data_IF_372066464943
#
_entry.id   IF_372066464943
#
_cell.length_a   1.000
_cell.length_b   1.000
_cell.length_c   1.000
_cell.angle_alpha   90.00
_cell.angle_beta   90.00
_cell.angle_gamma   90.00
#
_symmetry.space_group_name_H-M   'P 1'
#
loop_
_entity.id
_entity.type
_entity.pdbx_description
1 polymer ?
#
# COMPACT_ATOMS: atom_id res chain seq x y z
N UNK A 1 0.79 -37.96 -37.42
CA UNK A 1 0.86 -36.75 -37.45
C UNK A 1 0.79 -37.06 -35.65
N UNK A 2 1.56 -36.20 -35.14
CA UNK A 2 1.78 -35.78 -33.69
C UNK A 2 0.77 -34.48 -33.48
N UNK A 3 0.38 -34.76 -32.20
CA UNK A 3 0.08 -33.57 -31.37
C UNK A 3 0.14 -34.04 -29.44
N UNK A 4 0.86 -33.08 -29.04
CA UNK A 4 1.01 -32.94 -27.41
C UNK A 4 -0.43 -32.30 -27.08
N UNK A 5 -0.61 -32.77 -25.88
CA UNK A 5 -1.60 -32.33 -25.12
C UNK A 5 -0.88 -32.22 -23.40
N UNK A 6 -0.62 -31.29 -23.22
CA UNK A 6 0.38 -30.66 -21.91
C UNK A 6 1.73 -32.09 -22.28
N UNK A 7 2.03 -32.67 -21.32
CA UNK A 7 2.86 -33.74 -21.67
C UNK A 7 2.54 -34.86 -22.12
N UNK A 8 1.74 -35.45 -22.48
CA UNK A 8 1.15 -36.70 -23.43
C UNK A 8 1.17 -36.39 -25.03
N UNK A 9 1.91 -36.75 -25.42
CA UNK A 9 2.11 -37.51 -26.60
C UNK A 9 1.13 -37.83 -27.36
N UNK A 10 0.38 -37.59 -28.43
CA UNK A 10 -0.48 -38.76 -29.83
C UNK A 10 0.61 -38.84 -30.85
N UNK A 11 1.02 -39.81 -31.01
CA UNK A 11 1.82 -39.91 -31.71
C UNK A 11 1.29 -40.96 -33.27
N UNK A 12 0.31 -41.56 -32.63
CA UNK A 12 -0.17 -41.98 -33.91
C UNK A 12 -1.72 -41.86 -34.65
N UNK A 13 -2.03 -40.61 -34.38
CA UNK A 13 -3.42 -40.27 -35.10
C UNK A 13 -3.76 -40.60 -36.14
N UNK A 14 -4.54 -40.74 -36.53
CA UNK A 14 -5.19 -41.43 -38.23
C UNK A 14 -6.39 -40.52 -38.23
N UNK A 15 -6.99 -39.34 -37.66
CA UNK A 15 -7.90 -38.54 -38.44
C UNK A 15 -7.77 -37.47 -36.81
N UNK A 16 -7.79 -36.01 -37.42
CA UNK A 16 -8.20 -35.05 -36.86
C UNK A 16 -9.16 -34.16 -37.58
N UNK A 17 -10.30 -33.88 -36.70
CA UNK A 17 -10.98 -33.05 -37.22
C UNK A 17 -11.66 -32.01 -36.38
N UNK A 18 -11.60 -30.52 -37.17
CA UNK A 18 -12.19 -29.26 -36.24
C UNK A 18 -13.31 -29.03 -36.73
N UNK A 19 -14.64 -29.12 -35.28
CA UNK A 19 -15.62 -28.18 -35.64
C UNK A 19 -15.56 -27.00 -35.05
N UNK A 20 -16.01 -26.09 -35.89
CA UNK A 20 -16.15 -24.96 -35.71
C UNK A 20 -17.64 -23.91 -35.51
N UNK A 21 -17.76 -23.18 -34.61
CA UNK A 21 -19.27 -22.64 -34.36
C UNK A 21 -18.94 -21.19 -34.43
N UNK A 22 -20.26 -20.42 -34.82
CA UNK A 22 -20.46 -19.00 -34.40
C UNK A 22 -21.51 -19.11 -32.94
N UNK A 23 -21.43 -17.94 -32.38
CA UNK A 23 -22.79 -18.75 -31.99
C UNK A 23 -23.93 -17.29 -32.03
N UNK A 24 -24.61 -17.63 -32.84
CA UNK A 24 -25.67 -17.26 -33.45
C UNK A 24 -27.28 -17.20 -32.33
N UNK A 25 -27.67 -16.16 -32.12
CA UNK A 25 -29.44 -16.24 -31.36
C UNK A 25 -29.99 -15.78 -32.67
N UNK A 26 -31.10 -16.42 -32.86
CA UNK A 26 -32.41 -16.14 -33.92
C UNK A 26 -33.23 -15.11 -33.02
N UNK A 27 -33.86 -14.15 -33.61
CA UNK A 27 -34.99 -13.52 -33.03
C UNK A 27 -35.68 -13.01 -34.37
N UNK A 28 -36.70 -13.84 -33.56
CA UNK A 28 -37.83 -13.35 -34.63
C UNK A 28 -38.42 -12.44 -34.19
N UNK A 29 -38.80 -11.42 -35.49
CA UNK A 29 -40.03 -10.02 -35.44
C UNK A 29 -41.46 -10.20 -35.85
N UNK A 30 -42.13 -9.93 -34.80
CA UNK A 30 -43.62 -10.21 -35.15
C UNK A 30 -43.73 -9.18 -36.40
N UNK A 31 -44.79 -9.57 -37.41
CA UNK A 31 -45.31 -8.69 -38.52
C UNK A 31 -44.01 -9.02 -40.02
N UNK A 32 -42.42 -9.50 -39.23
CA UNK A 32 -41.74 -9.49 -40.75
C UNK A 32 -41.66 -10.90 -41.25
N UNK A 33 -41.27 -10.53 -42.26
CA UNK A 33 -40.89 -11.63 -43.07
C UNK A 33 -39.38 -12.04 -43.16
N UNK A 34 -38.74 -13.03 -41.92
CA UNK A 34 -38.10 -13.68 -42.06
C UNK A 34 -37.23 -13.22 -40.59
N UNK A 35 -36.35 -13.72 -39.96
CA UNK A 35 -35.56 -13.70 -38.45
C UNK A 35 -33.96 -12.56 -38.70
N UNK A 36 -33.26 -12.16 -37.47
CA UNK A 36 -32.39 -11.54 -37.38
C UNK A 36 -31.71 -11.98 -36.41
N UNK A 37 -30.46 -12.44 -36.81
CA UNK A 37 -29.67 -13.27 -35.90
C UNK A 37 -28.39 -12.16 -35.47
N UNK A 38 -28.42 -12.28 -34.32
CA UNK A 38 -27.38 -11.80 -33.23
C UNK A 38 -26.43 -12.50 -33.29
N UNK A 39 -25.01 -12.25 -33.68
CA UNK A 39 -23.85 -13.07 -33.80
C UNK A 39 -23.28 -12.48 -32.13
N UNK A 40 -23.12 -13.24 -31.35
CA UNK A 40 -22.68 -13.08 -29.76
C UNK A 40 -21.15 -13.90 -30.37
N UNK A 41 -20.32 -14.02 -31.49
CA UNK A 41 -18.98 -13.93 -31.55
C UNK A 41 -18.93 -15.30 -31.44
N UNK A 42 -17.03 -15.57 -31.56
CA UNK A 42 -16.74 -17.07 -32.15
C UNK A 42 -17.32 -18.12 -30.89
N UNK A 43 -17.65 -19.00 -31.07
CA UNK A 43 -17.98 -20.48 -30.72
C UNK A 43 -16.42 -21.08 -30.02
N UNK A 44 -16.24 -21.90 -28.44
CA UNK A 44 -15.50 -22.67 -28.41
C UNK A 44 -14.92 -23.67 -29.65
N UNK A 45 -13.25 -23.64 -29.96
CA UNK A 45 -13.07 -24.92 -31.15
C UNK A 45 -13.35 -26.38 -30.75
N UNK A 46 -14.14 -27.07 -31.08
CA UNK A 46 -13.47 -28.65 -30.85
C UNK A 46 -12.74 -29.24 -32.05
N UNK A 47 -11.96 -29.92 -31.00
CA UNK A 47 -11.09 -31.41 -31.73
C UNK A 47 -11.38 -32.91 -31.69
N UNK A 48 -11.66 -33.44 -32.72
CA UNK A 48 -11.64 -34.87 -32.33
C UNK A 48 -10.94 -35.05 -33.20
N UNK A 49 -10.08 -36.09 -32.54
CA UNK A 49 -8.68 -36.80 -32.58
C UNK A 49 -8.99 -38.41 -32.48
N UNK A 50 -8.59 -38.78 -33.65
CA UNK A 50 -8.87 -40.21 -33.52
C UNK A 50 -7.25 -40.85 -34.09
N UNK A 51 -7.45 -42.34 -33.45
CA UNK A 51 -6.11 -43.12 -33.21
C UNK A 51 -6.09 -44.63 -32.61
N UNK A 52 -4.63 -44.45 -33.04
CA UNK A 52 -4.29 -46.06 -32.22
C UNK A 52 -3.28 -45.74 -31.02
N UNK A 53 -3.60 -46.91 -30.17
CA UNK A 53 -2.80 -47.26 -29.19
C UNK A 53 -2.31 -48.54 -29.06
N UNK A 54 -1.10 -48.85 -29.22
CA UNK A 54 -0.71 -50.43 -29.86
C UNK A 54 0.67 -50.72 -28.52
N UNK A 55 1.10 -51.71 -28.67
CA UNK A 55 1.75 -52.77 -27.19
C UNK A 55 1.67 -52.36 -26.16
N UNK A 56 2.56 -52.96 -25.46
CA UNK A 56 2.06 -53.23 -23.71
C UNK A 56 2.29 -51.94 -23.20
N UNK A 57 2.57 -51.03 -23.35
CA UNK A 57 2.34 -49.51 -22.81
C UNK A 57 1.37 -49.21 -23.33
N UNK A 58 0.21 -49.51 -24.30
CA UNK A 58 -1.01 -48.76 -24.60
C UNK A 58 -2.36 -48.62 -22.97
N UNK A 59 -1.39 -49.57 -22.39
CA UNK A 59 -2.60 -49.79 -20.81
C UNK A 59 -2.40 -48.22 -20.10
N UNK A 60 -1.33 -48.29 -20.25
CA UNK A 60 -0.62 -47.05 -19.42
C UNK A 60 -0.84 -45.53 -20.24
N UNK A 61 -0.72 -46.18 -21.60
CA UNK A 61 -1.03 -44.87 -22.33
C UNK A 61 -2.88 -44.18 -21.72
N UNK A 62 -3.58 -45.00 -21.87
CA UNK A 62 -5.33 -44.92 -21.74
C UNK A 62 -5.38 -44.49 -19.72
N UNK A 63 -4.49 -44.80 -19.06
CA UNK A 63 -4.65 -44.31 -17.61
C UNK A 63 -4.02 -43.58 -17.74
N UNK A 64 -2.65 -42.78 -18.40
CA UNK A 64 -2.66 -41.37 -18.75
C UNK A 64 -3.69 -40.24 -18.81
N UNK A 65 -4.26 -40.66 -20.25
CA UNK A 65 -4.89 -39.84 -20.64
C UNK A 65 -6.76 -40.17 -20.04
N UNK A 66 -7.16 -40.60 -18.85
CA UNK A 66 -8.13 -41.28 -18.43
C UNK A 66 -8.02 -40.17 -17.06
N UNK A 67 -6.79 -40.47 -16.51
CA UNK A 67 -6.54 -39.52 -15.68
C UNK A 67 -6.72 -37.61 -15.84
N UNK A 68 -5.97 -37.55 -16.74
CA UNK A 68 -5.86 -36.25 -17.38
C UNK A 68 -7.20 -35.74 -17.49
N UNK A 69 -8.31 -36.61 -17.79
CA UNK A 69 -9.77 -36.42 -18.15
C UNK A 69 -10.29 -36.26 -17.07
N UNK A 70 -10.12 -36.69 -15.96
CA UNK A 70 -10.90 -36.89 -15.00
C UNK A 70 -10.29 -35.52 -13.91
N UNK A 71 -9.06 -34.89 -13.74
CA UNK A 71 -8.85 -34.24 -13.70
C UNK A 71 -9.24 -32.62 -14.08
N UNK A 72 -9.89 -33.10 -14.92
CA UNK A 72 -10.69 -31.42 -15.75
C UNK A 72 -9.97 -30.25 -16.07
N UNK A 73 -8.63 -30.20 -15.67
CA UNK A 73 -7.36 -29.37 -15.71
C UNK A 73 -7.05 -28.91 -17.43
N UNK A 74 -6.68 -27.45 -17.67
CA UNK A 74 -6.39 -27.31 -19.05
C UNK A 74 -5.25 -27.86 -19.20
N UNK A 75 -5.33 -28.54 -20.13
CA UNK A 75 -3.85 -28.58 -20.99
C UNK A 75 -3.62 -27.92 -22.46
N UNK A 76 -2.12 -27.44 -22.34
CA UNK A 76 -1.77 -27.04 -23.18
C UNK A 76 -1.73 -27.78 -24.52
N UNK A 77 -2.09 -27.60 -25.17
CA UNK A 77 -2.60 -27.74 -27.20
C UNK A 77 -1.41 -27.03 -27.83
N UNK A 78 -0.33 -28.47 -28.32
CA UNK A 78 0.40 -28.03 -29.46
C UNK A 78 0.35 -29.28 -30.51
N UNK A 79 0.05 -29.09 -32.14
CA UNK A 79 0.32 -29.76 -33.04
C UNK A 79 0.44 -29.13 -34.44
N UNK A 80 0.63 -29.98 -35.61
CA UNK A 80 0.80 -29.32 -36.79
C UNK A 80 -0.19 -29.65 -37.13
N UNK A 81 -1.55 -28.65 -36.96
CA UNK A 81 -2.88 -28.22 -37.93
C UNK A 81 -2.96 -27.43 -38.05
N UNK A 82 -3.06 -27.31 -39.46
CA UNK A 82 -3.28 -25.91 -40.72
C UNK A 82 -4.68 -25.06 -40.46
N UNK A 83 -5.33 -25.27 -38.71
CA UNK A 83 -7.12 -24.74 -39.03
C UNK A 83 -7.12 -24.04 -37.55
N UNK A 84 -6.42 -25.01 -36.86
CA UNK A 84 -6.45 -24.53 -34.92
C UNK A 84 -5.30 -23.57 -34.52
N UNK A 85 -4.23 -23.36 -35.26
CA UNK A 85 -3.15 -22.46 -35.11
C UNK A 85 -3.21 -21.66 -33.86
N UNK A 86 -4.48 -20.83 -33.50
CA UNK A 86 -4.79 -20.34 -32.03
C UNK A 86 -5.12 -20.58 -30.96
N UNK A 87 -5.45 -22.10 -31.30
CA UNK A 87 -5.50 -22.69 -29.87
C UNK A 87 -4.49 -23.17 -28.53
N UNK A 88 -4.33 -22.19 -27.77
CA UNK A 88 -3.23 -22.59 -27.08
C UNK A 88 -3.81 -23.73 -25.71
N UNK A 89 -4.65 -23.66 -25.34
CA UNK A 89 -5.21 -24.08 -24.01
C UNK A 89 -6.27 -25.13 -24.37
N UNK A 90 -6.19 -26.39 -23.80
CA UNK A 90 -7.71 -27.50 -24.32
C UNK A 90 -8.05 -27.41 -22.60
N UNK A 91 -9.58 -28.35 -22.48
CA UNK A 91 -10.11 -29.24 -22.14
C UNK A 91 -10.19 -30.37 -22.60
N UNK A 92 -10.35 -31.88 -22.04
CA UNK A 92 -10.36 -33.17 -22.48
C UNK A 92 -12.42 -33.60 -22.26
N UNK A 93 -12.71 -32.76 -23.32
CA UNK A 93 -14.67 -33.24 -23.23
C UNK A 93 -14.68 -34.55 -23.17
N UNK A 94 -14.42 -35.40 -23.87
CA UNK A 94 -14.69 -36.66 -23.60
C UNK A 94 -13.79 -38.05 -24.12
N UNK A 95 -13.36 -38.74 -23.63
CA UNK A 95 -12.64 -39.80 -24.18
C UNK A 95 -13.09 -41.04 -23.85
N UNK A 96 -12.99 -41.99 -25.31
CA UNK A 96 -13.98 -42.86 -26.13
C UNK A 96 -12.55 -43.85 -26.50
N UNK A 97 -12.47 -45.24 -25.70
CA UNK A 97 -11.39 -46.26 -26.26
C UNK A 97 -12.19 -47.65 -25.95
N UNK A 98 -11.79 -48.11 -27.08
CA UNK A 98 -12.47 -49.18 -27.68
C UNK A 98 -11.48 -50.42 -28.01
N UNK A 99 -11.29 -51.58 -27.75
CA UNK A 99 -9.84 -52.88 -27.87
C UNK A 99 -10.79 -53.32 -29.16
N UNK A 100 -9.48 -53.38 -30.19
CA UNK A 100 -9.90 -54.19 -31.22
C UNK A 100 -10.00 -55.90 -31.39
N UNK A 101 -11.10 -56.52 -31.51
CA UNK A 101 -11.22 -57.44 -31.27
C UNK A 101 -9.99 -58.43 -32.18
N UNK A 102 -9.64 -59.46 -31.50
CA UNK A 102 -8.89 -60.58 -32.29
C UNK A 102 -7.02 -59.80 -31.96
N UNK A 103 -7.19 -58.71 -31.50
CA UNK A 103 -5.52 -58.32 -31.14
C UNK A 103 -5.49 -57.87 -30.41
N UNK A 104 -4.46 -58.65 -29.14
CA UNK A 104 -4.01 -58.22 -27.83
C UNK A 104 -3.20 -56.93 -28.35
N UNK A 105 -3.48 -56.42 -27.03
CA UNK A 105 -2.54 -54.96 -26.96
C UNK A 105 -2.88 -53.65 -28.12
N UNK A 106 -3.87 -53.83 -28.99
CA UNK A 106 -4.21 -52.58 -29.95
C UNK A 106 -5.58 -51.83 -29.75
N UNK A 107 -6.03 -50.43 -29.86
CA UNK A 107 -7.16 -49.94 -29.01
C UNK A 107 -7.20 -48.32 -29.86
N UNK A 108 -8.27 -48.52 -30.41
CA UNK A 108 -8.80 -47.50 -30.81
C UNK A 108 -9.43 -46.30 -29.95
N UNK A 109 -9.00 -45.03 -30.11
CA UNK A 109 -9.26 -43.95 -29.52
C UNK A 109 -10.25 -42.81 -29.98
N UNK A 110 -11.10 -42.06 -29.26
CA UNK A 110 -11.50 -40.92 -29.92
C UNK A 110 -11.23 -39.72 -28.72
N UNK A 111 -10.85 -39.33 -29.05
CA UNK A 111 -10.71 -37.67 -27.77
C UNK A 111 -11.11 -37.05 -27.99
N UNK A 112 -12.28 -35.90 -27.61
CA UNK A 112 -13.08 -34.79 -27.73
C UNK A 112 -12.20 -33.81 -27.21
N UNK A 113 -11.57 -32.92 -27.43
CA UNK A 113 -11.05 -31.64 -26.67
C UNK A 113 -11.71 -30.60 -27.07
N UNK A 114 -11.90 -29.34 -26.37
CA UNK A 114 -12.56 -28.17 -26.76
C UNK A 114 -11.44 -27.20 -25.85
N UNK A 115 -11.48 -26.09 -27.00
CA UNK A 115 -10.66 -24.77 -26.34
C UNK A 115 -11.29 -24.29 -24.73
N UNK A 116 -10.28 -23.97 -24.38
CA UNK A 116 -10.06 -23.49 -23.21
C UNK A 116 -10.32 -21.92 -22.69
N UNK A 117 -10.94 -21.26 -22.33
CA UNK A 117 -11.27 -19.78 -22.32
C UNK A 117 -11.07 -19.56 -20.66
N UNK A 118 -10.54 -18.35 -20.22
CA UNK A 118 -10.44 -18.13 -18.85
C UNK A 118 -11.71 -18.01 -18.60
N UNK A 119 -12.43 -18.07 -17.49
CA UNK A 119 -13.57 -17.38 -17.38
C UNK A 119 -13.63 -15.94 -16.90
N UNK A 120 -14.46 -14.61 -18.02
CA UNK A 120 -14.10 -13.28 -17.23
C UNK A 120 -14.51 -13.45 -16.09
N UNK A 121 -13.41 -12.16 -15.03
CA UNK A 121 -13.65 -11.79 -13.78
C UNK A 121 -15.12 -11.68 -13.94
N UNK A 122 -15.61 -11.81 -12.29
CA UNK A 122 -16.67 -11.80 -12.17
C UNK A 122 -16.90 -9.81 -11.98
N UNK A 123 -17.87 -9.51 -12.80
CA UNK A 123 -18.25 -7.51 -12.71
C UNK A 123 -18.46 -7.61 -11.21
N UNK A 124 -17.62 -6.34 -10.62
CA UNK A 124 -17.36 -5.78 -9.43
C UNK A 124 -16.21 -6.26 -9.40
N UNK A 125 -15.05 -7.38 -9.57
CA UNK A 125 -13.73 -7.89 -8.63
C UNK A 125 -13.05 -6.14 -8.23
N UNK A 126 -12.96 -5.55 -9.46
CA UNK A 126 -12.07 -4.24 -9.22
C UNK A 126 -12.10 -3.83 -8.51
N UNK A 127 -13.91 -3.14 -7.79
CA UNK A 127 -13.93 -2.50 -6.82
C UNK A 127 -14.20 -3.02 -5.50
N UNK A 128 -14.24 -4.18 -5.54
CA UNK A 128 -14.22 -5.26 -4.22
C UNK A 128 -12.67 -4.29 -3.30
N UNK A 129 -11.40 -4.51 -4.29
CA UNK A 129 -10.39 -3.99 -3.75
C UNK A 129 -10.18 -2.89 -3.57
N UNK A 130 -10.92 -2.00 -4.32
CA UNK A 130 -11.35 -0.28 -4.03
C UNK A 130 -11.86 -0.28 -2.53
N UNK A 131 -13.22 -0.73 -2.77
CA UNK A 131 -13.71 -0.95 -1.51
C UNK A 131 -13.14 -1.08 -0.32
N UNK A 132 -12.38 -2.16 -0.28
CA UNK A 132 -11.45 -2.62 1.04
C UNK A 132 -10.24 -1.95 1.33
N UNK A 133 -10.15 -1.14 0.54
CA UNK A 133 -8.43 -0.10 1.04
C UNK A 133 -9.54 0.94 1.18
N UNK A 134 -10.62 1.72 0.79
CA UNK A 134 -10.88 2.87 1.45
C UNK A 134 -12.01 2.47 2.52
N UNK A 135 -12.48 1.26 2.97
CA UNK A 135 -12.60 0.86 4.23
C UNK A 135 -11.22 1.16 4.98
N UNK A 136 -10.02 0.63 5.21
CA UNK A 136 -9.07 0.47 5.92
C UNK A 136 -8.69 1.98 5.93
N UNK A 137 -8.15 2.54 4.83
CA UNK A 137 -8.18 4.18 5.13
C UNK A 137 -9.24 5.12 5.93
N UNK A 138 -10.53 4.31 5.70
CA UNK A 138 -11.74 4.95 6.95
C UNK A 138 -11.27 4.71 8.17
N UNK A 139 -10.73 3.47 8.79
CA UNK A 139 -10.79 2.72 9.62
C UNK A 139 -9.31 3.52 10.16
N UNK A 140 -8.20 4.01 9.65
CA UNK A 140 -7.07 4.42 9.74
C UNK A 140 -7.42 6.22 10.18
N UNK A 141 -8.36 6.78 9.69
CA UNK A 141 -8.85 8.07 9.92
C UNK A 141 -9.21 7.87 10.75
N UNK A 142 -10.11 7.21 11.34
CA UNK A 142 -11.24 7.55 12.61
C UNK A 142 -9.99 6.86 13.92
N UNK A 143 -8.73 6.11 13.65
CA UNK A 143 -8.14 5.61 15.14
C UNK A 143 -7.15 6.95 15.35
N UNK A 144 -6.68 7.22 13.96
CA UNK A 144 -5.92 8.41 14.15
C UNK A 144 -6.39 9.86 14.84
N UNK A 145 -8.29 9.88 14.76
CA UNK A 145 -9.13 11.24 14.90
C UNK A 145 -9.47 10.96 16.45
N UNK A 146 -9.43 9.65 17.23
CA UNK A 146 -9.53 9.20 18.30
C UNK A 146 -8.09 9.51 19.28
N UNK A 147 -7.07 9.03 19.06
CA UNK A 147 -5.57 9.46 19.09
C UNK A 147 -5.65 11.12 19.40
N UNK A 148 -5.91 12.04 18.42
CA UNK A 148 -6.03 13.44 18.35
C UNK A 148 -6.99 13.75 19.39
N UNK A 149 -7.85 13.38 19.34
CA UNK A 149 -8.80 13.81 20.79
C UNK A 149 -8.43 13.73 22.05
N UNK A 150 -7.73 11.85 22.73
CA UNK A 150 -7.52 12.06 23.83
C UNK A 150 -5.84 12.36 24.20
N UNK A 151 -5.37 12.75 23.06
CA UNK A 151 -3.94 13.77 23.32
C UNK A 151 -4.19 15.15 23.54
N UNK A 152 -5.11 15.49 23.10
CA UNK A 152 -5.91 16.89 23.65
C UNK A 152 -6.54 17.01 24.70
N UNK A 153 -6.55 16.18 25.54
CA UNK A 153 -7.28 15.92 26.46
C UNK A 153 -6.24 15.37 27.99
N UNK A 154 -5.44 15.39 27.14
CA UNK A 154 -3.87 14.68 28.16
C UNK A 154 -2.65 15.26 27.26
N UNK A 155 -2.10 16.22 28.03
CA UNK A 155 -0.61 17.06 27.33
C UNK A 155 0.87 15.77 27.04
N UNK A 156 0.52 14.51 28.72
CA UNK A 156 1.64 14.15 27.83
C UNK A 156 1.38 13.14 27.15
N UNK A 157 0.67 13.03 26.76
CA UNK A 157 -0.10 11.79 25.43
C UNK A 157 0.38 13.08 24.59
N UNK A 158 0.43 14.22 24.53
CA UNK A 158 0.26 15.08 23.04
C UNK A 158 1.88 15.02 22.85
N UNK A 159 2.72 15.14 23.79
CA UNK A 159 4.18 14.80 23.45
C UNK A 159 4.39 13.83 22.43
N UNK A 160 3.81 12.62 22.82
CA UNK A 160 4.12 11.32 22.20
C UNK A 160 3.11 11.50 20.77
N UNK A 161 2.25 12.08 21.17
CA UNK A 161 1.65 11.97 19.87
C UNK A 161 2.65 12.48 18.36
N UNK A 162 2.89 14.10 18.81
CA UNK A 162 3.57 14.83 18.04
C UNK A 162 4.70 13.70 17.38
N UNK A 163 5.63 13.37 18.87
CA UNK A 163 6.95 12.69 18.12
C UNK A 163 6.72 11.12 17.22
N UNK A 164 5.34 10.37 17.31
CA UNK A 164 5.06 9.30 16.51
C UNK A 164 4.20 9.99 14.97
N UNK A 165 3.63 11.27 15.11
CA UNK A 165 3.00 11.74 14.06
C UNK A 165 3.46 13.16 13.99
N UNK A 166 4.21 13.58 13.44
CA UNK A 166 4.62 14.78 12.74
C UNK A 166 3.59 15.83 12.23
N UNK A 167 3.37 14.83 11.24
CA UNK A 167 2.12 15.62 10.32
C UNK A 167 1.07 15.94 11.45
N UNK A 168 0.71 15.82 12.63
CA UNK A 168 -0.09 16.07 13.26
C UNK A 168 -0.28 17.92 13.78
N UNK A 169 0.92 18.17 13.62
CA UNK A 169 0.87 19.69 13.72
C UNK A 169 0.73 20.32 12.56
N UNK A 170 1.11 19.57 11.30
CA UNK A 170 0.54 20.61 9.56
C UNK A 170 -0.94 20.58 10.38
N UNK A 171 -1.84 19.81 11.13
CA UNK A 171 -3.11 19.82 11.04
C UNK A 171 -4.37 20.69 12.03
N UNK A 172 -3.26 20.90 12.84
CA UNK A 172 -3.89 21.54 14.96
C UNK A 172 -3.72 23.06 13.89
N UNK A 173 -4.51 23.84 14.50
CA UNK A 173 -3.84 25.21 14.90
C UNK A 173 -3.63 25.62 16.01
N UNK A 174 -2.67 27.39 16.27
CA UNK A 174 -2.10 27.53 17.12
C UNK A 174 -3.21 27.51 18.58
N UNK A 175 -4.15 28.09 18.04
CA UNK A 175 -5.54 27.98 19.27
C UNK A 175 -5.67 27.03 19.69
N UNK A 176 -5.99 25.66 19.35
CA UNK A 176 -6.83 24.46 19.58
C UNK A 176 -5.43 24.02 20.36
N UNK A 177 -3.85 24.01 20.17
CA UNK A 177 -2.94 23.83 20.88
C UNK A 177 -2.76 24.85 22.00
N UNK A 178 -2.92 25.44 21.81
CA UNK A 178 -3.02 26.64 23.32
C UNK A 178 -3.86 26.37 24.15
N UNK A 179 -5.22 26.00 23.90
CA UNK A 179 -6.52 25.68 24.40
C UNK A 179 -6.44 24.64 25.24
N UNK A 180 -5.78 23.54 24.67
CA UNK A 180 -4.99 21.86 24.99
C UNK A 180 -4.57 22.56 25.85
N UNK A 181 -3.10 22.64 26.18
CA UNK A 181 -2.21 23.27 26.86
C UNK A 181 -2.62 23.78 28.52
N UNK A 182 -3.69 25.31 28.45
CA UNK A 182 -4.34 25.93 29.07
C UNK A 182 -5.19 25.07 29.80
N UNK A 183 -5.51 24.30 28.97
CA UNK A 183 -6.66 23.22 30.01
C UNK A 183 -6.09 22.41 30.67
N UNK A 184 -4.67 21.67 30.77
CA UNK A 184 -4.13 20.90 31.67
C UNK A 184 -3.25 21.77 32.04
N UNK A 185 -2.91 22.84 32.47
CA UNK A 185 -2.06 23.23 33.04
C UNK A 185 -1.40 23.45 34.27
N UNK A 186 -3.31 22.93 35.10
CA UNK A 186 -2.97 22.24 36.79
C UNK A 186 -2.61 20.63 36.96
N UNK A 187 -2.39 19.80 35.95
CA UNK A 187 -1.75 18.37 35.38
C UNK A 187 -0.48 18.71 35.24
N UNK A 188 -0.07 19.35 34.87
CA UNK A 188 1.34 19.37 33.90
C UNK A 188 2.48 19.47 34.89
N UNK A 189 3.46 18.43 34.68
CA UNK A 189 4.82 18.58 35.47
C UNK A 189 5.75 19.16 33.95
N UNK A 190 6.95 19.60 34.58
CA UNK A 190 8.30 20.31 34.27
C UNK A 190 8.64 19.46 32.82
N UNK A 191 8.49 17.84 32.86
CA UNK A 191 9.63 17.06 32.15
C UNK A 191 8.28 17.19 31.16
N UNK A 192 7.01 17.39 31.13
CA UNK A 192 5.94 17.03 30.06
C UNK A 192 5.69 17.85 29.13
N UNK A 193 6.04 19.35 30.16
CA UNK A 193 6.29 20.80 29.55
C UNK A 193 7.77 20.58 28.42
N UNK A 194 8.42 20.39 29.26
CA UNK A 194 10.15 20.42 28.51
C UNK A 194 10.01 19.38 27.04
N UNK A 195 8.97 17.80 27.58
CA UNK A 195 8.74 17.29 25.79
C UNK A 195 8.48 17.54 24.75
N UNK A 196 7.11 18.74 25.25
CA UNK A 196 6.02 19.35 24.36
C UNK A 196 7.05 19.89 24.13
N UNK A 197 7.79 21.01 24.66
CA UNK A 197 8.26 21.83 23.83
C UNK A 197 9.47 22.16 23.04
N UNK A 198 10.36 20.82 23.41
CA UNK A 198 11.33 20.23 22.38
C UNK A 198 10.56 19.25 21.91
N UNK A 199 9.14 18.68 21.25
CA UNK A 199 8.74 18.39 19.88
C UNK A 199 8.01 19.39 19.23
N UNK A 200 7.29 20.01 19.84
CA UNK A 200 7.11 21.70 18.71
C UNK A 200 8.43 22.43 18.23
N UNK A 201 9.12 22.41 19.06
CA UNK A 201 10.36 23.38 18.50
C UNK A 201 11.48 22.26 17.25
N UNK A 202 10.96 20.82 17.84
CA UNK A 202 11.66 20.31 16.74
C UNK A 202 11.19 20.42 15.39
N UNK A 203 9.80 20.45 15.15
CA UNK A 203 8.85 19.91 14.05
C UNK A 203 8.45 21.43 13.37
N UNK A 204 7.70 22.48 14.20
CA UNK A 204 7.20 23.78 13.90
C UNK A 204 7.71 24.82 15.10
N UNK A 205 8.44 25.54 14.90
CA UNK A 205 9.03 26.63 15.50
C UNK A 205 7.66 27.48 15.65
N UNK A 206 7.33 27.75 14.72
CA UNK A 206 6.15 29.47 14.90
C UNK A 206 5.33 29.27 15.51
N UNK A 207 4.87 27.12 15.68
CA UNK A 207 3.98 27.39 16.31
C UNK A 207 4.22 27.01 17.82
N UNK A 208 4.97 26.63 17.72
CA UNK A 208 5.69 26.93 19.45
C UNK A 208 5.64 28.61 19.85
N UNK A 209 6.06 29.60 19.60
CA UNK A 209 6.09 30.95 19.52
C UNK A 209 4.74 31.68 20.01
N UNK A 210 3.89 31.29 19.08
CA UNK A 210 2.59 31.48 19.02
C UNK A 210 1.68 30.83 20.30
N UNK A 211 2.55 29.73 20.24
CA UNK A 211 1.77 28.91 21.91
C UNK A 211 2.75 29.63 23.25
N UNK A 212 3.46 30.11 23.40
CA UNK A 212 4.12 31.01 24.24
C UNK A 212 3.26 32.25 23.96
N UNK A 213 2.96 32.69 23.21
CA UNK A 213 2.27 33.93 22.91
C UNK A 213 0.63 34.10 23.46
N UNK A 214 0.07 32.81 23.31
CA UNK A 214 -1.47 32.54 23.47
C UNK A 214 -1.38 32.55 25.31
N UNK A 215 -0.25 31.70 25.57
CA UNK A 215 -0.13 31.78 27.22
C UNK A 215 0.17 32.79 27.72
N UNK A 216 0.86 33.83 27.60
CA UNK A 216 1.37 35.44 28.09
C UNK A 216 -0.42 36.06 27.83
N UNK A 217 -1.22 35.76 26.88
CA UNK A 217 -2.08 36.46 26.46
C UNK A 217 -3.65 35.80 27.89
N UNK A 218 -3.31 34.63 28.05
CA UNK A 218 -4.12 34.27 28.84
C UNK A 218 -3.50 34.11 30.20
N UNK A 219 -2.26 35.36 30.52
CA UNK A 219 -2.04 35.21 31.62
C UNK A 219 -1.20 33.95 32.66
N UNK A 220 -1.02 33.22 31.48
CA UNK A 220 -0.98 31.47 32.28
C UNK A 220 0.90 31.08 32.27
N UNK A 221 1.40 32.39 31.92
CA UNK A 221 2.93 32.58 32.04
C UNK A 221 3.92 32.34 33.74
N UNK A 222 2.76 32.57 34.36
CA UNK A 222 3.28 32.50 36.02
C UNK A 222 3.24 31.23 36.22
N UNK A 223 2.22 30.54 35.87
CA UNK A 223 2.02 29.11 36.14
C UNK A 223 3.00 28.39 35.61
N UNK A 224 3.04 28.07 33.99
CA UNK A 224 4.32 27.43 33.39
C UNK A 224 5.47 27.60 33.96
N UNK A 225 6.13 29.34 34.49
CA UNK A 225 7.11 29.08 35.16
C UNK A 225 7.16 29.14 37.05
N UNK A 226 6.02 28.49 37.19
CA UNK A 226 6.05 28.18 38.63
C UNK A 226 6.38 26.38 38.23
N UNK A 227 5.04 26.12 37.37
CA UNK A 227 6.03 24.28 36.96
C UNK A 227 7.62 24.16 36.68
N UNK A 228 7.82 24.80 35.87
CA UNK A 228 9.46 24.84 35.62
C UNK A 228 10.10 25.69 36.67
N UNK A 229 9.88 26.23 37.51
CA UNK A 229 10.48 26.60 38.95
C UNK A 229 10.79 25.73 39.80
N UNK A 230 9.52 25.10 40.09
CA UNK A 230 9.06 23.56 41.50
C UNK A 230 10.30 22.88 41.17
N UNK A 231 10.06 22.26 39.60
CA UNK A 231 10.43 21.26 39.35
C UNK A 231 11.79 21.03 38.47
N UNK A 232 12.17 22.08 37.87
CA UNK A 232 13.26 22.56 37.31
C UNK A 232 15.08 22.60 37.50
N UNK A 233 14.57 23.32 39.09
CA UNK A 233 15.81 23.34 40.10
C UNK A 233 16.49 21.75 40.19
N UNK A 234 15.33 20.93 40.73
CA UNK A 234 15.75 19.53 40.91
C UNK A 234 15.75 18.48 39.74
N UNK A 235 15.28 18.86 38.36
CA UNK A 235 15.53 18.18 37.29
C UNK A 235 17.06 18.83 36.58
N UNK A 236 17.36 19.86 37.21
CA UNK A 236 18.90 20.43 37.19
C UNK A 236 19.80 19.72 37.82
N UNK A 237 19.37 19.72 38.67
CA UNK A 237 20.18 18.62 40.16
C UNK A 237 20.32 17.42 39.57
N UNK A 238 19.32 17.01 38.89
CA UNK A 238 19.37 15.31 38.64
C UNK A 238 20.46 15.26 37.79
N UNK A 239 20.28 16.11 36.07
CA UNK A 239 21.16 16.11 35.05
C UNK A 239 22.52 16.50 35.51
N UNK A 240 22.57 17.29 36.22
CA UNK A 240 24.10 17.97 36.04
C UNK A 240 25.03 17.55 37.65
N UNK A 241 24.01 16.95 38.58
CA UNK A 241 24.69 16.80 40.00
C UNK A 241 25.01 17.72 40.82
N UNK A 242 24.80 18.99 40.33
CA UNK A 242 25.24 20.30 41.22
C UNK A 242 24.23 21.13 41.28
N UNK A 243 23.90 20.73 43.15
CA UNK A 243 23.06 21.61 43.76
C UNK A 243 22.65 23.00 43.40
N UNK A 244 21.42 23.45 43.02
CA UNK A 244 21.23 24.69 42.34
C UNK A 244 20.27 25.38 42.83
N UNK A 245 20.33 24.87 44.71
CA UNK A 245 18.85 25.73 45.39
C UNK A 245 19.63 26.97 46.18
N UNK A 246 20.38 27.55 45.32
CA UNK A 246 20.12 29.22 45.65
C UNK A 246 20.22 30.00 43.97
N UNK A 247 19.98 28.99 43.39
CA UNK A 247 19.86 29.89 41.97
C UNK A 247 18.20 30.20 42.12
N UNK A 248 17.44 30.11 43.19
CA UNK A 248 16.03 30.54 42.87
C UNK A 248 15.98 32.43 43.15
N UNK A 249 17.06 33.21 43.48
CA UNK A 249 17.20 34.48 42.77
C UNK A 249 17.23 34.89 41.49
N UNK A 250 17.92 33.67 40.76
CA UNK A 250 17.92 34.19 39.27
C UNK A 250 17.01 33.47 38.40
N UNK A 251 15.57 32.74 38.96
CA UNK A 251 14.23 32.62 38.76
C UNK A 251 13.58 33.47 38.82
N UNK A 252 13.45 33.95 40.40
CA UNK A 252 12.92 35.43 40.70
C UNK A 252 13.80 36.88 39.32
N UNK A 253 14.60 36.52 38.92
CA UNK A 253 14.51 37.81 38.05
C UNK A 253 14.37 37.49 36.73
N UNK A 254 13.91 35.98 36.46
CA UNK A 254 13.28 36.17 35.23
C UNK A 254 12.01 36.25 35.00
N UNK A 255 11.34 36.24 36.18
CA UNK A 255 9.67 36.41 36.62
C UNK A 255 9.33 38.31 36.16
N UNK A 256 10.46 38.84 35.89
CA UNK A 256 10.46 40.23 35.54
C UNK A 256 9.66 40.26 34.21
N UNK A 257 8.36 40.18 33.95
CA UNK A 257 7.93 40.34 33.19
C UNK A 257 8.08 41.03 31.35
N UNK A 258 8.06 41.78 30.66
CA UNK A 258 8.23 41.82 29.05
C UNK A 258 9.06 42.02 28.82
N UNK A 259 10.26 42.30 29.06
CA UNK A 259 11.88 42.53 28.93
C UNK A 259 12.90 41.07 28.66
N UNK A 260 11.77 39.99 29.94
CA UNK A 260 12.33 38.36 29.48
C UNK A 260 11.77 38.23 28.02
N UNK A 261 10.78 38.39 27.59
CA UNK A 261 10.07 38.23 25.71
C UNK A 261 11.17 38.75 25.46
N UNK A 262 11.68 40.64 25.00
CA UNK A 262 12.11 40.93 24.34
C UNK A 262 13.74 40.35 24.47
N UNK A 263 14.43 40.56 25.33
CA UNK A 263 15.48 39.44 25.40
C UNK A 263 15.54 38.06 24.91
N UNK A 264 14.20 37.24 24.95
CA UNK A 264 14.21 35.65 24.44
C UNK A 264 13.96 36.31 22.92
N UNK A 265 13.32 37.34 22.25
CA UNK A 265 13.52 37.80 20.80
C UNK A 265 14.66 37.93 20.36
N UNK A 266 15.47 39.07 20.86
CA UNK A 266 16.94 39.44 20.22
C UNK A 266 17.24 37.90 20.20
N UNK A 267 17.72 37.19 21.26
CA UNK A 267 17.96 35.98 21.38
C UNK A 267 18.16 35.26 20.46
N UNK A 268 16.66 34.80 19.73
CA UNK A 268 16.18 34.20 18.82
C UNK A 268 16.43 34.76 17.50
N UNK A 269 16.39 35.91 17.25
CA UNK A 269 16.98 36.83 16.02
C UNK A 269 18.55 36.49 15.86
N UNK A 270 19.15 36.71 17.30
CA UNK A 270 20.44 36.66 17.24
C UNK A 270 21.21 35.16 16.60
N UNK A 271 20.01 33.95 17.12
CA UNK A 271 20.33 32.83 16.65
C UNK A 271 20.30 32.72 15.28
N UNK A 272 18.94 33.26 14.51
CA UNK A 272 19.10 32.85 13.41
C UNK A 272 19.47 33.79 12.28
N UNK A 273 20.36 34.79 12.64
CA UNK A 273 21.36 35.52 12.16
C UNK A 273 22.77 34.76 11.80
N UNK A 274 23.13 34.44 13.12
CA UNK A 274 23.70 33.22 13.10
C UNK A 274 23.72 31.66 12.29
N UNK A 275 22.65 31.17 12.20
CA UNK A 275 22.36 30.40 11.23
C UNK A 275 22.74 30.57 9.83
N UNK A 276 21.51 31.68 9.72
CA UNK A 276 22.28 32.41 7.96
C UNK A 276 23.84 32.75 7.74
N UNK A 277 24.65 33.24 8.54
CA UNK A 277 25.77 33.31 8.20
C UNK A 277 26.66 32.25 8.61
N UNK A 278 26.06 31.17 9.03
CA UNK A 278 26.78 29.55 8.83
C UNK A 278 26.19 29.46 7.14
N UNK A 279 25.06 29.26 6.66
CA UNK A 279 24.61 29.18 5.42
C UNK A 279 25.45 29.89 4.53
N UNK A 280 25.77 31.33 4.64
CA UNK A 280 26.44 31.52 3.46
C UNK A 280 27.78 31.74 3.77
N UNK A 281 28.59 30.98 4.53
CA UNK A 281 29.86 30.22 4.87
C UNK A 281 30.33 29.77 3.98
N UNK A 282 30.79 29.91 2.84
CA UNK A 282 31.23 29.71 1.80
C UNK A 282 33.07 28.77 1.66
N UNK A 283 33.51 28.28 2.48
CA UNK A 283 34.74 27.70 2.51
C UNK A 283 35.76 28.28 1.01
N UNK A 284 35.03 28.18 0.34
CA UNK A 284 35.59 27.99 -1.15
C UNK A 284 35.81 29.11 -1.37
N UNK A 285 35.16 30.22 -1.48
CA UNK A 285 34.77 31.73 -1.96
C UNK A 285 36.85 32.26 -2.61
N UNK A 286 37.19 32.39 -1.69
CA UNK A 286 38.54 32.67 -1.50
C UNK A 286 39.82 31.81 -2.50
N UNK A 287 39.36 30.55 -3.17
CA UNK A 287 39.80 29.22 -3.47
C UNK A 287 39.92 30.15 -5.08
N UNK A 288 38.62 30.12 -5.74
CA UNK A 288 37.98 30.56 -6.57
C UNK A 288 38.49 31.08 -7.62
N UNK A 289 39.13 32.53 -7.65
CA UNK A 289 40.06 32.96 -8.37
C UNK A 289 41.49 32.71 -8.78
N UNK A 290 41.96 31.93 -8.35
CA UNK A 290 43.31 31.10 -8.72
C UNK A 290 43.11 29.77 -9.50
N UNK A 291 42.02 29.34 -9.65
CA UNK A 291 41.25 28.29 -10.93
C UNK A 291 42.01 28.98 -12.10
N UNK A 292 41.43 29.91 -12.68
CA UNK A 292 41.38 30.92 -13.63
C UNK A 292 43.02 31.44 -14.08
N UNK A 293 43.18 29.90 -14.49
CA UNK A 293 44.92 30.20 -15.54
C UNK A 293 44.09 31.36 -16.63
N UNK A 294 45.64 32.31 -17.93
CA UNK A 294 44.81 32.70 -18.64
C UNK A 294 45.06 32.07 -20.23
N UNK A 295 44.03 32.45 -20.69
CA UNK A 295 43.79 32.07 -22.29
C UNK A 295 44.71 31.42 -23.30
#
# INVERSE_FOLDING_TARGET
MTVQLGDIELTRLQGVEVDEGRNLVEHRLVGATGSVFQDLGRGSIRLILRGLLLGEVALEEIETLRSAHADGTPLRFSGDVAVGSEITEVLIEDFEVHQIPGYAFRYEFTLRVREWTEPPEAPGAALAAVDAEVAADGLGRVEEGVAIGGALDDPGALAALIDGNPDFLSRIDVGELAQAVLGALGGLDAMDFAHLASALTGVDVDKFVGLVEALAEADSLGDVLGILADEGIDLLEEITGIDLSEASALVQAFVGGPEFINKLQEVTDAAQALLDTIADFDPLAEVEPLAGGPS
#
